data_IF_357102678022
#
_entry.id   IF_357102678022
#
_cell.length_a   1.000
_cell.length_b   1.000
_cell.length_c   1.000
_cell.angle_alpha   90.00
_cell.angle_beta   90.00
_cell.angle_gamma   90.00
#
_symmetry.space_group_name_H-M   'P 1'
#
loop_
_entity.id
_entity.type
_entity.pdbx_description
1 polymer ?
#
# COMPACT_ATOMS: atom_id res chain seq x y z
N UNK A 1 12.35 30.34 31.90
CA UNK A 1 11.89 28.72 31.60
C UNK A 1 11.70 29.13 29.61
N UNK A 2 13.25 28.66 28.91
CA UNK A 2 12.91 28.67 27.38
C UNK A 2 12.57 27.73 27.28
N UNK A 3 11.27 27.47 27.17
CA UNK A 3 10.80 25.87 25.95
C UNK A 3 11.52 25.78 24.98
N UNK A 4 12.35 24.29 24.79
CA UNK A 4 12.95 24.36 23.56
C UNK A 4 11.78 24.22 22.32
N UNK A 5 11.27 24.99 21.31
CA UNK A 5 10.42 24.92 20.52
C UNK A 5 10.71 23.59 19.71
N UNK A 6 12.60 23.27 19.71
CA UNK A 6 12.53 22.49 18.36
C UNK A 6 11.83 20.75 18.64
N UNK A 7 12.09 20.70 20.34
CA UNK A 7 11.52 20.00 20.74
C UNK A 7 9.41 19.75 20.51
N UNK A 8 9.11 20.58 20.40
CA UNK A 8 7.70 20.71 19.83
C UNK A 8 7.31 20.35 18.66
N UNK A 9 8.30 20.78 17.59
CA UNK A 9 8.32 20.64 16.40
C UNK A 9 8.34 19.25 15.79
N UNK A 10 9.43 18.52 16.37
CA UNK A 10 9.48 17.36 16.24
C UNK A 10 8.23 15.96 16.44
N UNK A 11 7.83 16.70 17.53
CA UNK A 11 6.71 16.07 18.66
C UNK A 11 5.10 16.18 17.27
N UNK A 12 5.14 17.52 16.54
CA UNK A 12 4.16 17.31 16.05
C UNK A 12 3.87 16.70 14.91
N UNK A 13 5.35 16.70 14.37
CA UNK A 13 5.28 16.07 12.91
C UNK A 13 5.62 14.30 12.99
N UNK A 14 5.91 13.84 14.34
CA UNK A 14 6.05 12.54 14.68
C UNK A 14 4.46 12.19 14.79
N UNK A 15 3.41 13.44 15.23
CA UNK A 15 1.65 13.05 15.84
C UNK A 15 0.92 13.14 14.37
N UNK A 16 1.44 13.64 13.21
CA UNK A 16 0.82 13.82 11.97
C UNK A 16 0.81 12.66 11.43
N UNK A 17 1.62 11.72 12.10
CA UNK A 17 1.82 10.32 11.69
C UNK A 17 1.11 8.95 12.47
N UNK A 18 0.34 9.29 13.24
CA UNK A 18 -0.10 8.15 14.25
C UNK A 18 -1.75 7.67 13.73
N UNK A 19 -2.23 7.93 12.49
CA UNK A 19 -3.37 7.32 12.09
C UNK A 19 -3.54 6.85 10.41
N UNK A 20 -2.59 5.85 9.99
CA UNK A 20 -2.77 5.92 8.66
C UNK A 20 -3.89 4.40 8.93
N UNK A 21 -5.38 4.44 8.39
CA UNK A 21 -5.98 3.34 7.89
C UNK A 21 -5.49 3.68 6.61
N UNK A 22 -6.01 2.32 5.75
CA UNK A 22 -5.19 1.57 4.41
C UNK A 22 -6.38 1.26 3.43
N UNK A 23 -5.80 1.65 2.30
CA UNK A 23 -6.59 1.27 1.24
C UNK A 23 -6.31 0.56 0.10
N UNK A 24 -6.29 -0.22 -0.46
CA UNK A 24 -5.63 -1.31 -1.24
C UNK A 24 -5.34 -0.76 -2.91
N UNK A 25 -4.44 -0.54 -3.17
CA UNK A 25 -3.37 -0.62 -4.26
C UNK A 25 -3.21 -2.24 -4.53
N UNK A 26 -2.51 -2.90 -5.76
CA UNK A 26 -1.92 -3.96 -5.76
C UNK A 26 -1.67 -4.79 -4.74
N UNK A 27 -2.74 -5.89 -4.52
CA UNK A 27 -2.47 -5.97 -2.93
C UNK A 27 -2.65 -5.18 -2.11
N UNK A 28 -1.63 -5.27 -0.74
CA UNK A 28 -1.92 -3.98 0.21
C UNK A 28 -0.66 -3.00 0.21
N UNK A 29 -0.46 -3.51 -1.26
CA UNK A 29 0.92 -1.83 -1.88
C UNK A 29 0.29 -0.78 -1.90
N UNK A 30 1.05 0.30 -1.16
CA UNK A 30 0.58 2.04 -1.88
C UNK A 30 1.10 2.44 -2.67
N UNK A 31 0.62 2.74 -3.73
CA UNK A 31 0.65 3.90 -4.67
C UNK A 31 0.69 5.65 -4.35
N UNK A 32 0.43 5.61 -3.12
CA UNK A 32 -0.16 7.12 -3.09
C UNK A 32 0.81 7.56 -2.21
N UNK A 33 2.11 8.32 -2.66
CA UNK A 33 3.39 9.17 -1.96
C UNK A 33 3.40 9.97 -2.45
N UNK A 34 2.75 10.66 -3.33
CA UNK A 34 2.99 12.10 -3.71
C UNK A 34 1.20 12.36 -4.89
N UNK A 35 0.71 13.50 -4.29
CA UNK A 35 -0.10 14.32 -4.63
C UNK A 35 -0.12 14.99 -6.11
N UNK A 36 1.25 15.29 -6.51
CA UNK A 36 1.95 15.48 -7.80
C UNK A 36 2.00 14.36 -8.43
N UNK A 37 2.38 13.29 -8.06
CA UNK A 37 2.30 11.87 -8.91
C UNK A 37 0.80 11.53 -9.03
N UNK A 38 0.10 11.92 -8.06
CA UNK A 38 -1.71 11.09 -8.31
C UNK A 38 -2.34 11.58 -9.44
N UNK A 39 -1.94 13.11 -9.66
CA UNK A 39 -2.53 13.85 -10.75
C UNK A 39 -2.20 12.79 -12.16
N UNK A 40 -1.54 12.54 -12.05
CA UNK A 40 -0.98 11.32 -13.34
C UNK A 40 -1.01 9.91 -13.72
N UNK A 41 -1.63 9.33 -12.64
CA UNK A 41 -1.79 8.28 -12.13
C UNK A 41 -0.07 7.79 -11.88
N UNK A 42 0.71 8.18 -11.40
CA UNK A 42 1.81 7.88 -11.30
C UNK A 42 2.48 7.48 -12.46
N UNK A 43 2.13 7.78 -13.39
CA UNK A 43 3.34 7.47 -14.77
C UNK A 43 4.54 8.48 -14.48
N UNK A 44 5.31 7.69 -14.83
CA UNK A 44 6.78 8.03 -15.20
C UNK A 44 7.50 8.47 -13.95
N UNK A 45 7.32 7.89 -12.81
CA UNK A 45 8.05 8.31 -11.21
C UNK A 45 8.88 8.58 -11.09
N UNK A 46 9.28 7.26 -11.64
CA UNK A 46 11.29 6.78 -11.69
C UNK A 46 12.24 7.37 -12.72
N UNK A 47 11.63 8.32 -13.49
CA UNK A 47 12.07 9.33 -14.57
C UNK A 47 11.81 10.68 -14.11
N UNK A 48 10.85 11.19 -13.10
CA UNK A 48 10.54 12.45 -12.43
C UNK A 48 11.11 13.35 -11.86
N UNK A 49 11.33 14.53 -11.48
CA UNK A 49 11.67 15.14 -10.98
C UNK A 49 11.41 16.32 -10.34
N UNK A 50 9.62 16.61 -10.28
CA UNK A 50 9.15 17.58 -10.03
C UNK A 50 9.07 18.37 -9.18
N UNK A 51 9.52 17.34 -7.36
CA UNK A 51 9.82 18.02 -6.13
C UNK A 51 10.56 17.24 -5.22
N UNK A 52 11.12 17.22 -3.81
CA UNK A 52 11.22 16.33 -3.19
C UNK A 52 11.16 14.58 -3.11
N UNK A 53 9.37 14.72 -3.46
CA UNK A 53 9.10 13.65 -3.43
C UNK A 53 9.58 12.49 -4.14
N UNK A 54 10.31 12.73 -5.76
CA UNK A 54 11.07 12.16 -6.57
C UNK A 54 11.76 11.03 -6.06
N UNK A 55 12.19 11.31 -4.88
CA UNK A 55 13.40 10.01 -4.22
C UNK A 55 12.62 9.16 -3.46
N UNK A 56 11.40 9.13 -3.44
CA UNK A 56 10.47 7.86 -2.84
C UNK A 56 10.63 6.86 -3.78
N UNK A 57 10.52 6.76 -5.00
CA UNK A 57 10.53 6.10 -6.28
C UNK A 57 12.34 5.94 -6.85
N UNK A 58 12.19 6.57 -7.06
CA UNK A 58 13.66 6.84 -7.66
C UNK A 58 14.77 7.87 -6.96
N UNK A 59 15.55 7.29 -6.02
CA UNK A 59 16.82 8.54 -5.50
C UNK A 59 17.48 8.59 -5.99
N UNK A 60 17.64 8.34 -7.30
CA UNK A 60 18.95 8.75 -8.81
C UNK A 60 18.43 10.53 -8.58
N UNK A 61 16.76 11.05 -8.57
CA UNK A 61 16.35 11.69 -9.23
C UNK A 61 16.64 12.88 -8.03
N UNK A 62 17.38 12.75 -7.01
CA UNK A 62 17.39 13.28 -6.14
C UNK A 62 18.78 14.76 -6.81
N UNK A 63 19.33 14.43 -7.91
CA UNK A 63 20.77 14.71 -8.84
C UNK A 63 20.03 15.88 -9.52
N UNK A 64 18.61 15.95 -9.88
CA UNK A 64 17.70 16.55 -10.59
C UNK A 64 17.42 17.93 -9.65
N UNK A 65 17.16 17.75 -8.37
CA UNK A 65 16.60 18.43 -7.77
C UNK A 65 17.59 19.78 -7.02
N UNK A 66 17.21 21.09 -7.45
CA UNK A 66 18.38 22.16 -7.11
C UNK A 66 18.42 22.66 -5.37
N UNK A 67 19.10 22.79 -4.66
CA UNK A 67 19.18 23.78 -3.13
C UNK A 67 18.71 22.78 -2.40
N UNK A 68 17.85 23.11 -1.62
CA UNK A 68 17.66 22.65 -0.36
C UNK A 68 15.84 22.54 -0.74
N UNK A 69 14.79 21.46 -0.71
CA UNK A 69 13.30 21.20 -1.07
C UNK A 69 12.69 20.80 0.12
N UNK A 70 11.57 21.07 0.28
CA UNK A 70 10.81 20.42 1.32
C UNK A 70 9.09 19.97 0.55
N UNK A 71 8.49 18.30 0.76
CA UNK A 71 8.07 18.39 0.16
C UNK A 71 6.91 17.88 1.44
N UNK A 72 5.49 18.56 1.27
CA UNK A 72 4.82 18.20 2.70
C UNK A 72 3.43 17.89 2.02
N UNK A 73 2.70 16.32 1.93
CA UNK A 73 1.27 16.40 1.55
C UNK A 73 0.70 15.10 2.57
N UNK A 74 -0.52 15.23 2.17
CA UNK A 74 -1.34 13.76 2.47
C UNK A 74 -2.23 13.38 1.32
N UNK A 75 -2.86 12.32 1.49
CA UNK A 75 -3.34 11.80 0.15
C UNK A 75 -4.65 11.08 1.04
N UNK A 76 -5.78 11.53 0.85
CA UNK A 76 -7.20 10.58 1.40
C UNK A 76 -7.81 9.65 0.61
N UNK A 77 -8.17 8.39 0.50
CA UNK A 77 -8.41 7.71 0.17
C UNK A 77 -9.75 6.79 0.53
N UNK A 78 -10.77 6.84 0.08
CA UNK A 78 -12.23 6.60 0.00
C UNK A 78 -12.49 5.15 -0.53
N UNK A 79 -12.56 3.80 0.05
CA UNK A 79 -12.27 2.18 -0.96
C UNK A 79 -13.88 2.30 0.00
N UNK A 80 -14.46 2.00 -1.58
CA UNK A 80 -16.00 1.40 -1.29
C UNK A 80 -15.52 0.24 -2.28
N UNK A 81 -15.35 -0.89 -1.40
CA UNK A 81 -15.60 -1.87 -1.45
C UNK A 81 -16.62 -3.07 -1.27
N UNK A 82 -17.09 -3.99 -1.89
CA UNK A 82 -18.78 -4.64 -1.86
C UNK A 82 -18.24 -6.13 -1.67
N UNK A 83 -18.74 -7.09 -0.97
CA UNK A 83 -18.68 -8.47 -1.04
C UNK A 83 -20.71 -8.94 -1.17
N UNK A 84 -20.85 -9.70 -1.93
CA UNK A 84 -22.32 -10.49 -1.74
C UNK A 84 -21.68 -11.71 -2.52
N UNK A 85 -22.84 -12.86 -1.33
CA UNK A 85 -23.11 -14.08 -2.11
C UNK A 85 -24.02 -14.44 -0.90
N UNK A 86 -23.23 -16.48 -0.76
CA UNK A 86 -24.37 -17.39 0.24
C UNK A 86 -22.95 -18.15 0.73
N UNK A 87 -23.83 -18.46 1.53
CA UNK A 87 -23.27 -19.66 2.43
C UNK A 87 -23.71 -21.03 2.12
N UNK A 88 -23.29 -21.60 1.75
CA UNK A 88 -23.99 -23.07 1.69
C UNK A 88 -23.82 -23.82 3.28
N UNK A 89 -24.54 -23.74 4.14
CA UNK A 89 -24.30 -24.32 5.34
C UNK A 89 -25.55 -25.84 5.52
N UNK A 90 -24.78 -26.98 5.51
CA UNK A 90 -25.58 -28.60 5.26
C UNK A 90 -26.62 -28.30 4.04
N UNK A 91 -26.35 -27.23 2.92
CA UNK A 91 -27.81 -27.33 2.10
C UNK A 91 -28.30 -26.08 2.28
N UNK A 92 -28.12 -25.33 3.28
CA UNK A 92 -29.05 -24.40 3.47
C UNK A 92 -28.50 -23.01 2.99
N UNK A 93 -28.94 -22.52 1.75
CA UNK A 93 -28.12 -20.89 1.53
C UNK A 93 -28.63 -19.52 2.37
N UNK A 94 -27.39 -19.15 2.88
CA UNK A 94 -27.70 -18.08 3.81
C UNK A 94 -27.16 -17.05 3.20
N UNK A 95 -27.49 -16.32 3.17
CA UNK A 95 -27.39 -14.93 2.24
C UNK A 95 -25.92 -14.39 3.27
N UNK A 96 -24.91 -13.64 2.43
CA UNK A 96 -23.59 -13.38 3.23
C UNK A 96 -23.25 -12.14 2.59
N UNK A 97 -23.51 -11.08 2.70
CA UNK A 97 -22.98 -9.88 1.98
C UNK A 97 -22.52 -8.45 2.79
N UNK A 98 -21.48 -8.11 2.64
CA UNK A 98 -21.31 -6.88 3.50
C UNK A 98 -20.59 -5.69 2.27
N UNK A 99 -21.43 -4.43 3.32
CA UNK A 99 -21.11 -3.52 1.75
C UNK A 99 -20.19 -2.23 2.14
N UNK A 100 -19.30 -1.47 2.14
CA UNK A 100 -18.52 -0.65 2.28
C UNK A 100 -17.37 -0.89 2.93
N UNK A 101 -16.75 -2.16 3.36
CA UNK A 101 -16.09 -3.08 4.40
C UNK A 101 -14.75 -2.76 4.62
N UNK A 102 -14.17 -1.81 3.21
CA UNK A 102 -12.86 -1.00 3.39
C UNK A 102 -12.54 0.23 3.91
N UNK A 103 -11.93 0.69 5.26
CA UNK A 103 -12.20 1.90 5.16
C UNK A 103 -11.37 3.07 4.94
N UNK A 104 -11.58 3.83 5.25
CA UNK A 104 -11.46 5.41 4.72
C UNK A 104 -9.68 5.51 5.37
N UNK A 105 -8.55 6.22 4.54
CA UNK A 105 -7.49 6.46 4.92
C UNK A 105 -7.01 7.58 4.80
N UNK A 106 -6.48 8.26 5.30
CA UNK A 106 -5.34 9.69 4.91
C UNK A 106 -4.04 9.13 5.14
N UNK A 107 -3.43 9.27 3.76
CA UNK A 107 -1.59 9.08 4.00
C UNK A 107 -1.00 10.11 3.81
N UNK A 108 -0.56 10.02 4.92
CA UNK A 108 0.78 11.42 5.49
C UNK A 108 2.02 10.73 4.40
N UNK A 109 2.83 12.17 4.08
CA UNK A 109 4.26 11.95 3.71
C UNK A 109 4.74 13.87 3.58
N UNK A 110 6.07 13.10 4.02
CA UNK A 110 7.06 14.22 3.98
C UNK A 110 8.49 13.92 3.10
N UNK A 111 9.15 14.74 2.65
CA UNK A 111 10.65 14.65 1.81
C UNK A 111 10.95 15.97 1.70
N UNK A 112 12.42 15.83 2.50
CA UNK A 112 13.28 16.68 2.43
C UNK A 112 14.20 16.01 1.49
N UNK A 113 15.04 16.97 0.44
CA UNK A 113 15.88 16.90 -0.14
C UNK A 113 17.05 18.19 -0.21
N UNK A 114 18.33 17.77 -0.55
CA UNK A 114 19.50 18.61 0.00
C UNK A 114 20.31 18.60 -1.22
N UNK A 115 20.68 19.44 -2.23
CA UNK A 115 22.37 19.12 -3.18
C UNK A 115 23.28 20.01 -2.93
N UNK A 116 24.26 19.62 -2.13
CA UNK A 116 25.70 19.88 -1.81
C UNK A 116 26.37 20.50 -2.99
N UNK A 117 26.21 19.77 -4.19
CA UNK A 117 26.83 20.05 -5.34
C UNK A 117 25.78 20.21 -6.88
N UNK A 118 27.12 19.95 -8.08
CA UNK A 118 26.24 19.92 -9.22
C UNK A 118 26.07 18.27 -9.16
N UNK A 119 27.23 17.28 -8.45
CA UNK A 119 27.30 15.93 -8.68
C UNK A 119 26.25 15.36 -7.53
N UNK A 120 26.25 15.89 -6.24
CA UNK A 120 26.27 14.70 -4.96
C UNK A 120 24.86 16.06 -4.35
N UNK A 121 24.10 14.90 -3.94
CA UNK A 121 22.59 15.13 -3.37
C UNK A 121 22.28 14.20 -2.35
N UNK A 122 21.45 14.19 -1.18
CA UNK A 122 20.87 13.63 0.01
C UNK A 122 19.02 13.91 -0.13
N UNK A 123 18.81 12.88 0.42
CA UNK A 123 17.45 13.18 1.02
C UNK A 123 16.66 12.03 1.86
N UNK A 124 15.77 12.55 2.38
CA UNK A 124 15.32 11.78 3.88
C UNK A 124 13.39 11.89 3.07
N UNK A 125 12.82 10.54 3.58
CA UNK A 125 11.54 10.54 2.95
C UNK A 125 10.87 9.62 4.42
N UNK A 126 9.86 10.55 4.54
CA UNK A 126 8.83 9.35 5.32
C UNK A 126 7.55 9.23 4.56
N UNK A 127 6.99 7.93 4.65
CA UNK A 127 5.98 7.45 3.78
C UNK A 127 5.28 6.40 4.53
N UNK A 128 4.26 5.86 3.42
CA UNK A 128 3.96 4.22 3.45
C UNK A 128 3.88 3.69 2.30
N UNK A 129 4.49 2.19 2.18
CA UNK A 129 4.20 1.61 0.94
C UNK A 129 3.51 0.64 1.01
N UNK A 130 3.16 0.11 2.10
CA UNK A 130 2.14 -1.33 2.16
C UNK A 130 0.97 -0.90 3.57
N UNK A 131 -0.19 -1.02 3.17
CA UNK A 131 -1.12 -0.92 3.91
C UNK A 131 -2.57 -1.05 3.79
N UNK A 132 -3.43 -1.77 4.66
CA UNK A 132 -4.58 -2.43 4.34
C UNK A 132 -5.75 -2.46 5.47
N UNK A 133 -6.88 -2.35 5.81
CA UNK A 133 -7.73 -2.50 6.31
C UNK A 133 -8.95 -3.00 6.15
N UNK A 134 -9.82 -4.10 6.57
CA UNK A 134 -11.28 -4.44 6.20
C UNK A 134 -11.77 -5.01 7.14
N UNK A 135 -12.99 -4.81 7.56
CA UNK A 135 -13.83 -5.02 8.20
C UNK A 135 -15.45 -5.82 8.22
N UNK A 136 -15.55 -6.92 7.76
CA UNK A 136 -16.43 -7.33 6.84
C UNK A 136 -17.96 -6.88 8.41
N UNK A 137 -17.28 -6.77 9.54
CA UNK A 137 -18.42 -6.73 10.59
C UNK A 137 -18.95 -7.77 11.27
N UNK A 138 -19.28 -7.88 12.69
CA UNK A 138 -19.82 -9.31 13.60
C UNK A 138 -20.95 -9.86 13.06
N UNK A 139 -22.25 -9.31 12.06
CA UNK A 139 -23.09 -9.86 11.32
C UNK A 139 -22.61 -10.66 10.26
N UNK A 140 -21.81 -10.67 9.48
CA UNK A 140 -20.98 -11.36 8.55
C UNK A 140 -21.33 -13.03 8.43
N UNK A 141 -21.87 -13.20 7.64
CA UNK A 141 -22.47 -15.07 7.43
C UNK A 141 -21.01 -15.80 7.05
N UNK A 142 -20.38 -15.67 6.54
CA UNK A 142 -19.03 -16.16 6.43
C UNK A 142 -17.46 -15.75 7.27
N UNK A 143 -17.56 -15.24 8.13
CA UNK A 143 -16.90 -14.66 9.23
C UNK A 143 -16.23 -15.86 10.30
N UNK A 144 -16.37 -16.72 9.70
CA UNK A 144 -15.33 -17.88 9.94
C UNK A 144 -14.11 -18.16 9.01
N UNK A 145 -14.20 -17.78 7.63
CA UNK A 145 -12.75 -17.47 6.92
C UNK A 145 -12.29 -16.12 7.30
N UNK A 146 -12.65 -15.48 7.60
CA UNK A 146 -12.07 -14.20 8.06
C UNK A 146 -12.90 -13.15 8.51
N UNK A 147 -13.22 -12.20 8.88
CA UNK A 147 -14.19 -10.97 9.42
C UNK A 147 -13.28 -10.09 8.94
N UNK A 148 -11.98 -10.05 9.88
CA UNK A 148 -10.70 -8.46 9.62
C UNK A 148 -9.85 -8.64 9.57
N UNK A 149 -9.08 -7.90 8.65
CA UNK A 149 -7.21 -8.20 8.48
C UNK A 149 -7.06 -6.72 8.30
N UNK A 150 -5.89 -6.28 8.92
CA UNK A 150 -5.25 -4.96 8.66
C UNK A 150 -3.90 -5.27 8.34
N UNK A 151 -3.02 -4.44 7.66
CA UNK A 151 -1.71 -4.41 7.68
C UNK A 151 -1.32 -2.92 7.83
N UNK A 152 -0.45 -2.44 8.37
CA UNK A 152 0.00 -0.65 8.30
C UNK A 152 1.41 -1.06 8.60
N UNK A 153 2.18 -0.10 7.52
CA UNK A 153 3.30 0.20 7.69
C UNK A 153 3.72 1.52 7.84
N UNK A 154 4.94 2.41 8.32
CA UNK A 154 5.48 3.52 8.16
C UNK A 154 7.25 3.20 7.62
N UNK A 155 7.52 4.14 6.83
CA UNK A 155 8.51 3.79 6.38
C UNK A 155 9.66 5.22 6.45
N UNK A 156 11.08 5.34 6.80
CA UNK A 156 11.63 6.59 6.94
C UNK A 156 13.05 5.80 5.69
N UNK A 157 13.62 6.77 4.77
CA UNK A 157 14.08 6.63 3.68
C UNK A 157 15.08 7.56 4.02
N UNK A 158 16.73 7.23 4.03
CA UNK A 158 17.94 8.16 3.97
C UNK A 158 18.77 7.74 2.40
N UNK A 159 18.47 8.26 1.57
CA UNK A 159 18.66 8.47 0.18
C UNK A 159 20.04 9.35 -0.25
N UNK A 160 20.99 8.96 -0.64
CA UNK A 160 22.34 9.77 -1.48
C UNK A 160 21.89 9.80 -3.15
N UNK A 161 22.17 10.38 -4.05
CA UNK A 161 22.26 9.94 -5.18
C UNK A 161 23.78 10.92 -6.14
N UNK A 162 24.38 10.51 -6.67
CA UNK A 162 25.26 10.95 -7.68
C UNK A 162 25.42 10.83 -9.10
N UNK A 163 25.47 12.01 -9.49
CA UNK A 163 25.55 12.20 -11.02
C UNK A 163 27.11 11.83 -11.66
N UNK A 164 26.73 10.83 -12.01
CA UNK A 164 28.49 9.87 -12.92
C UNK A 164 29.20 11.38 -14.10
N UNK A 165 28.24 11.69 -14.72
CA UNK A 165 27.91 12.89 -15.72
C UNK A 165 26.53 13.13 -16.17
N UNK A 166 26.68 14.54 -17.22
CA UNK A 166 25.56 15.01 -17.32
C UNK A 166 24.59 13.82 -18.03
N UNK A 167 24.84 12.75 -18.33
CA UNK A 167 23.65 11.76 -18.75
C UNK A 167 23.17 10.67 -17.65
N UNK A 168 23.90 10.32 -16.83
CA UNK A 168 23.76 9.22 -15.80
C UNK A 168 23.81 9.65 -14.28
N UNK A 169 23.09 9.21 -13.88
CA UNK A 169 22.84 9.85 -12.29
C UNK A 169 22.28 8.51 -11.85
N UNK A 170 22.86 8.14 -10.96
CA UNK A 170 22.67 7.17 -9.87
C UNK A 170 21.96 7.54 -8.39
N UNK A 171 21.64 6.47 -7.36
CA UNK A 171 21.16 6.26 -6.26
C UNK A 171 20.94 5.15 -5.59
N UNK A 172 21.18 5.27 -4.40
CA UNK A 172 20.46 4.51 -3.13
C UNK A 172 20.17 5.22 -2.19
N UNK A 173 19.46 4.22 -1.34
CA UNK A 173 19.27 4.31 0.40
C UNK A 173 18.94 3.18 1.03
N UNK A 174 19.00 3.73 2.19
CA UNK A 174 18.41 2.10 3.39
C UNK A 174 16.88 3.11 3.52
N UNK A 175 15.88 1.74 3.99
CA UNK A 175 14.89 1.93 4.15
C UNK A 175 14.72 1.28 5.81
N UNK A 176 13.93 2.11 6.44
CA UNK A 176 13.65 1.68 8.19
C UNK A 176 12.43 1.37 8.36
N UNK A 177 11.82 -0.01 8.19
CA UNK A 177 9.97 0.25 8.12
C UNK A 177 9.85 -0.43 9.17
N UNK A 178 8.54 0.22 10.14
CA UNK A 178 7.59 0.03 10.89
C UNK A 178 6.38 -0.80 10.42
N UNK A 179 6.12 -2.35 11.11
CA UNK A 179 5.00 -2.91 10.11
C UNK A 179 4.39 -3.24 11.72
N UNK A 180 2.59 -2.93 11.38
CA UNK A 180 1.91 -4.01 12.30
C UNK A 180 0.71 -4.66 11.44
N UNK A 181 0.55 -5.26 12.06
CA UNK A 181 -0.29 -6.53 11.15
C UNK A 181 -1.73 -7.34 12.58
N UNK A 182 -2.78 -7.50 12.09
CA UNK A 182 -3.82 -8.40 12.29
C UNK A 182 -4.98 -9.35 11.84
N UNK A 183 -5.20 -10.23 12.01
CA UNK A 183 -6.10 -11.45 11.34
C UNK A 183 -7.20 -11.26 12.52
N UNK A 184 -8.35 -11.51 12.07
CA UNK A 184 -9.58 -12.10 12.88
C UNK A 184 -10.41 -13.09 12.12
N UNK A 185 -10.89 -14.19 12.72
CA UNK A 185 -12.02 -14.81 12.62
C UNK A 185 -13.13 -15.28 13.57
N UNK A 186 -14.73 -15.32 13.41
CA UNK A 186 -15.36 -15.28 14.61
C UNK A 186 -16.69 -16.47 14.11
N UNK A 187 -17.29 -17.01 14.88
CA UNK A 187 -18.26 -17.91 14.50
C UNK A 187 -19.38 -16.91 13.34
N UNK A 188 -19.95 -17.48 12.91
CA UNK A 188 -21.44 -17.19 12.21
C UNK A 188 -22.30 -17.22 12.95
N UNK A 189 -23.62 -17.24 12.89
CA UNK A 189 -24.96 -17.29 13.33
C UNK A 189 -25.35 -18.73 13.64
N UNK A 190 -25.10 -18.84 12.04
CA UNK A 190 -25.31 -20.78 12.10
C UNK A 190 -24.08 -21.41 12.08
N UNK A 191 -23.58 -22.01 12.93
CA UNK A 191 -22.35 -22.68 13.00
C UNK A 191 -22.53 -23.73 13.30
N UNK A 192 -21.53 -24.89 13.22
CA UNK A 192 -21.18 -26.52 13.69
C UNK A 192 -21.32 -26.69 14.97
N UNK A 193 -20.25 -26.29 15.77
CA UNK A 193 -20.16 -26.11 16.93
C UNK A 193 -21.05 -25.88 18.23
N UNK A 194 -22.56 -24.90 18.10
CA UNK A 194 -23.30 -24.53 18.53
C UNK A 194 -22.79 -23.65 19.68
N UNK A 195 -21.77 -22.51 19.13
CA UNK A 195 -21.57 -21.51 19.98
C UNK A 195 -21.85 -20.08 19.53
N UNK A 196 -22.58 -19.36 20.66
CA UNK A 196 -22.57 -18.17 20.33
C UNK A 196 -21.79 -17.57 18.73
N UNK A 197 -22.63 -16.84 17.78
CA UNK A 197 -22.16 -15.44 17.66
C UNK A 197 -21.09 -14.80 17.56
N UNK A 198 -20.46 -14.55 16.98
CA UNK A 198 -18.72 -13.54 17.19
C UNK A 198 -17.79 -14.37 18.36
N UNK A 199 -18.01 -15.66 18.67
CA UNK A 199 -17.01 -16.07 19.55
C UNK A 199 -15.86 -16.02 18.75
N UNK A 200 -14.87 -15.79 19.26
CA UNK A 200 -13.20 -15.54 18.78
C UNK A 200 -12.93 -17.00 18.15
N UNK A 201 -12.45 -17.34 16.60
CA UNK A 201 -12.32 -18.17 16.43
C UNK A 201 -10.64 -18.28 15.92
N UNK A 202 -10.44 -17.21 15.57
CA UNK A 202 -9.17 -17.44 15.57
C UNK A 202 -8.64 -15.25 15.40
N UNK A 203 -7.98 -14.80 16.13
CA UNK A 203 -7.56 -13.61 16.24
C UNK A 203 -6.12 -13.35 16.81
N UNK A 204 -4.95 -12.99 15.54
CA UNK A 204 -3.77 -12.48 16.26
C UNK A 204 -3.55 -10.79 15.24
N UNK A 205 -2.60 -10.38 16.35
CA UNK A 205 -1.88 -9.12 16.38
C UNK A 205 -0.57 -9.24 16.85
N UNK A 206 0.24 -8.62 16.00
CA UNK A 206 2.09 -8.28 16.02
C UNK A 206 2.48 -7.11 15.21
N UNK A 207 3.47 -6.64 15.73
CA UNK A 207 4.10 -5.56 14.98
C UNK A 207 5.68 -6.48 15.20
N UNK A 208 6.91 -5.18 14.20
CA UNK A 208 8.07 -5.87 13.62
C UNK A 208 8.32 -4.39 13.39
N UNK A 209 10.19 -4.64 13.46
CA UNK A 209 10.92 -3.37 12.48
C UNK A 209 11.43 -4.17 11.67
N UNK A 210 11.57 -3.42 10.68
CA UNK A 210 12.84 -4.36 9.58
C UNK A 210 13.40 -3.33 8.50
N UNK A 211 14.71 -3.58 8.27
CA UNK A 211 15.11 -2.78 7.19
C UNK A 211 15.66 -3.33 5.83
N UNK A 212 15.74 -2.37 4.78
CA UNK A 212 15.73 -2.32 3.20
C UNK A 212 16.36 -1.66 3.11
N UNK A 213 16.30 -1.80 1.64
CA UNK A 213 17.17 -0.68 0.42
C UNK A 213 16.74 -0.74 -0.39
N UNK A 214 17.32 0.41 -1.38
CA UNK A 214 16.48 0.87 -2.73
C UNK A 214 17.80 1.39 -3.73
N UNK A 215 17.64 1.40 -4.50
CA UNK A 215 18.46 1.92 -5.67
C UNK A 215 17.53 2.06 -6.84
N UNK A 216 18.43 3.38 -7.58
CA UNK A 216 17.56 4.04 -8.90
C UNK A 216 18.80 4.25 -9.61
N UNK A 217 18.98 4.76 -11.16
CA UNK A 217 19.12 5.02 -11.91
C UNK A 217 18.67 6.01 -13.12
N UNK A 218 19.10 6.73 -13.44
CA UNK A 218 18.61 8.12 -14.77
C UNK A 218 19.34 8.25 -15.65
N UNK A 219 18.64 8.01 -16.92
CA UNK A 219 19.46 8.02 -17.87
C UNK A 219 19.17 9.32 -18.91
N UNK A 220 19.74 10.55 -19.02
CA UNK A 220 19.39 11.52 -19.44
C UNK A 220 19.30 11.45 -21.08
N UNK A 221 18.92 11.54 -21.59
CA UNK A 221 19.10 10.73 -23.66
C UNK A 221 19.83 12.26 -24.06
N UNK A 222 18.87 13.04 -24.04
CA UNK A 222 19.17 14.92 -23.90
C UNK A 222 18.35 15.38 -23.32
N UNK A 223 18.27 17.00 -23.62
CA UNK A 223 17.40 17.63 -22.74
C UNK A 223 15.64 17.65 -22.97
N UNK A 224 15.26 16.65 -23.82
CA UNK A 224 13.37 16.48 -23.65
C UNK A 224 13.48 14.79 -22.88
N UNK A 225 14.69 14.14 -23.37
CA UNK A 225 13.96 12.85 -22.75
C UNK A 225 14.76 11.94 -21.86
N UNK A 226 14.16 11.49 -21.00
CA UNK A 226 14.73 10.61 -19.43
C UNK A 226 14.26 9.40 -19.72
N UNK A 227 15.61 8.40 -19.53
CA UNK A 227 14.66 6.73 -18.66
C UNK A 227 15.01 6.82 -17.26
N UNK A 228 14.21 6.42 -16.71
CA UNK A 228 14.54 5.89 -14.60
C UNK A 228 14.39 4.71 -14.68
N UNK A 229 15.46 4.15 -14.05
CA UNK A 229 14.50 2.45 -13.50
C UNK A 229 14.80 3.05 -11.51
N UNK A 230 14.58 1.92 -11.20
CA UNK A 230 14.53 2.03 -9.58
C UNK A 230 13.49 0.96 -9.26
N UNK A 231 14.31 0.50 -8.21
CA UNK A 231 14.31 -0.84 -7.07
C UNK A 231 14.35 -0.84 -6.01
N UNK A 232 13.20 -1.21 -4.82
CA UNK A 232 13.10 -1.21 -3.78
C UNK A 232 13.47 -2.79 -3.35
N UNK A 233 14.38 -3.42 -2.24
CA UNK A 233 14.13 -4.60 -1.99
C UNK A 233 12.94 -5.01 -1.46
N UNK A 234 12.71 -6.44 -1.45
CA UNK A 234 11.93 -7.25 -0.35
C UNK A 234 12.34 -6.67 1.38
N UNK A 235 11.18 -6.91 2.42
CA UNK A 235 11.68 -6.81 3.58
C UNK A 235 10.72 -7.91 4.46
N UNK A 236 11.28 -8.87 4.94
CA UNK A 236 10.32 -9.73 5.88
C UNK A 236 10.38 -8.89 6.93
N UNK A 237 9.16 -8.73 7.55
CA UNK A 237 8.99 -8.67 9.04
C UNK A 237 8.42 -10.20 9.60
N UNK A 238 8.96 -9.91 11.05
CA UNK A 238 8.52 -10.57 11.84
C UNK A 238 7.85 -10.35 12.96
N UNK A 239 6.67 -10.29 12.60
CA UNK A 239 5.33 -9.59 13.26
C UNK A 239 5.23 -10.59 14.74
N UNK A 240 5.96 -9.96 15.91
CA UNK A 240 5.69 -10.59 16.99
C UNK A 240 4.93 -10.13 17.90
N UNK A 241 3.55 -11.00 18.76
CA UNK A 241 2.55 -10.34 19.17
C UNK A 241 2.00 -11.74 19.98
N UNK A 242 1.03 -11.56 19.90
CA UNK A 242 -0.06 -13.18 20.44
C UNK A 242 -1.32 -13.47 19.51
N UNK A 243 -1.67 -14.53 19.40
CA UNK A 243 -2.85 -15.07 19.50
C UNK A 243 -3.66 -15.61 20.15
N UNK A 244 -5.37 -15.43 20.06
CA UNK A 244 -6.12 -15.96 20.74
C UNK A 244 -7.54 -16.75 19.80
N UNK A 245 -7.95 -17.69 20.49
CA UNK A 245 -9.33 -18.18 20.01
C UNK A 245 -9.23 -19.73 19.61
N UNK A 246 -10.76 -20.32 19.67
CA UNK A 246 -10.64 -21.88 19.74
C UNK A 246 -9.90 -22.83 18.66
N UNK A 247 -9.90 -22.07 17.44
CA UNK A 247 -9.10 -22.54 16.03
C UNK A 247 -7.75 -23.15 16.48
N UNK A 248 -7.05 -22.27 17.37
CA UNK A 248 -5.85 -22.29 17.79
C UNK A 248 -5.42 -23.70 18.99
N UNK A 249 -6.59 -24.18 19.10
CA UNK A 249 -6.30 -25.61 20.40
C UNK A 249 -6.79 -24.94 21.86
N UNK A 250 -7.23 -23.46 22.07
CA UNK A 250 -7.48 -23.31 23.06
C UNK A 250 -8.77 -23.42 23.88
N UNK A 251 -8.95 -24.18 23.53
CA UNK A 251 -10.85 -24.41 24.08
C UNK A 251 -11.46 -23.37 24.41
N UNK A 252 -12.66 -23.16 24.80
CA UNK A 252 -13.99 -22.62 25.00
C UNK A 252 -14.12 -22.18 26.36
N UNK A 253 -12.52 -22.58 27.13
CA UNK A 253 -12.87 -22.47 28.74
C UNK A 253 -12.26 -20.91 28.83
N UNK A 254 -13.60 -19.71 29.43
CA UNK A 254 -13.08 -18.14 29.73
C UNK A 254 -11.96 -18.38 31.19
N UNK A 255 -11.36 -17.30 31.45
CA UNK A 255 -10.93 -16.59 30.26
C UNK A 255 -10.13 -17.26 29.01
N UNK A 256 -10.81 -16.30 27.86
CA UNK A 256 -9.77 -16.42 26.66
C UNK A 256 -8.23 -16.76 26.62
N UNK A 257 -7.75 -18.33 25.70
CA UNK A 257 -6.22 -18.49 26.48
C UNK A 257 -5.84 -17.61 25.39
N UNK A 258 -4.76 -16.64 25.68
CA UNK A 258 -3.79 -16.10 24.83
C UNK A 258 -2.39 -16.50 24.98
N UNK A 259 -1.69 -17.60 23.80
CA UNK A 259 -0.32 -17.64 23.51
C UNK A 259 0.45 -16.47 22.30
N UNK A 260 1.46 -16.18 23.40
CA UNK A 260 2.78 -15.46 22.44
C UNK A 260 2.70 -16.07 21.18
N UNK A 261 3.70 -15.11 20.18
CA UNK A 261 3.95 -16.05 19.26
C UNK A 261 4.62 -14.83 18.10
N UNK A 262 4.64 -15.62 16.88
CA UNK A 262 5.20 -14.85 15.74
C UNK A 262 4.53 -15.56 14.75
N UNK A 263 4.52 -14.36 13.18
CA UNK A 263 4.18 -14.50 12.29
C UNK A 263 4.79 -13.87 11.43
N UNK A 264 5.33 -14.50 10.17
CA UNK A 264 6.44 -13.57 8.93
C UNK A 264 5.19 -13.30 8.05
N UNK A 265 5.39 -11.88 7.63
CA UNK A 265 4.65 -11.08 6.77
C UNK A 265 6.52 -10.70 5.76
N UNK A 266 5.60 -10.82 5.06
CA UNK A 266 6.22 -10.35 3.79
C UNK A 266 6.07 -9.13 2.63
N UNK A 267 6.89 -8.02 2.59
CA UNK A 267 6.63 -6.52 1.87
C UNK A 267 7.65 -7.20 0.58
N UNK A 268 6.99 -7.11 -0.65
CA UNK A 268 7.30 -7.68 -1.85
C UNK A 268 8.52 -6.43 -2.47
N UNK A 269 9.33 -7.20 -2.96
CA UNK A 269 10.02 -6.52 -3.76
C UNK A 269 9.08 -5.89 -4.79
N UNK A 270 9.87 -4.34 -5.48
CA UNK A 270 9.55 -3.59 -6.25
C UNK A 270 10.26 -3.12 -7.47
N UNK A 271 9.91 -3.11 -8.74
CA UNK A 271 10.94 -2.89 -9.83
C UNK A 271 10.11 -1.96 -10.86
N UNK A 272 10.75 -0.58 -10.90
CA UNK A 272 9.98 0.66 -11.82
C UNK A 272 10.87 0.83 -13.12
N UNK A 273 10.48 0.50 -14.23
CA UNK A 273 10.87 1.23 -15.47
C UNK A 273 10.14 2.51 -16.17
N UNK A 274 10.52 3.74 -16.03
CA UNK A 274 9.52 5.14 -17.00
C UNK A 274 10.41 5.66 -17.39
N UNK A 275 10.05 6.50 -18.02
CA UNK A 275 10.51 7.77 -19.17
C UNK A 275 9.60 8.38 -19.21
N UNK A 276 10.74 10.03 -19.57
CA UNK A 276 9.91 11.40 -19.28
C UNK A 276 10.02 11.73 -20.70
N UNK A 277 9.07 12.55 -21.50
CA UNK A 277 9.68 12.98 -22.60
C UNK A 277 9.06 14.30 -22.60
N UNK A 278 9.33 15.19 -23.00
CA UNK A 278 9.03 16.99 -23.28
C UNK A 278 8.77 16.62 -25.09
N UNK A 279 7.61 16.91 -25.17
CA UNK A 279 7.30 16.72 -26.64
C UNK A 279 7.02 18.17 -27.58
N UNK A 280 6.35 19.20 -26.37
CA UNK A 280 6.84 20.80 -27.02
C UNK A 280 6.89 21.49 -25.40
N UNK A 281 7.56 22.28 -26.08
CA UNK A 281 7.69 23.33 -24.87
C UNK A 281 6.58 23.14 -23.42
N UNK A 282 5.65 23.18 -23.64
CA UNK A 282 4.16 22.89 -23.09
C UNK A 282 3.57 21.79 -22.73
N UNK A 283 4.18 20.59 -23.67
CA UNK A 283 3.37 18.85 -23.20
C UNK A 283 4.67 18.26 -22.74
N UNK A 284 4.42 17.56 -21.58
CA UNK A 284 5.40 16.38 -21.15
C UNK A 284 4.26 15.00 -21.08
N UNK A 285 4.91 13.90 -22.03
CA UNK A 285 4.34 12.91 -21.81
C UNK A 285 5.21 11.68 -21.24
N UNK A 286 4.69 11.02 -20.28
CA UNK A 286 5.29 9.94 -19.44
C UNK A 286 4.56 8.94 -19.47
N UNK A 287 5.43 7.75 -19.12
CA UNK A 287 5.19 6.32 -18.83
C UNK A 287 5.69 5.28 -18.08
N UNK A 288 5.09 4.25 -17.56
CA UNK A 288 6.31 3.48 -16.68
C UNK A 288 5.58 2.45 -16.35
N UNK A 289 6.68 0.83 -16.37
CA UNK A 289 6.22 -0.16 -16.13
C UNK A 289 6.95 -0.42 -15.09
N UNK A 290 5.49 -1.10 -13.77
CA UNK A 290 5.76 -1.65 -12.83
C UNK A 290 5.96 -3.23 -12.68
N UNK A 291 6.85 -3.61 -11.97
CA UNK A 291 6.77 -5.15 -11.26
C UNK A 291 6.40 -4.85 -9.76
N UNK A 292 5.83 -5.88 -9.38
CA UNK A 292 5.62 -6.17 -7.72
C UNK A 292 6.00 -8.22 -7.67
N UNK A 293 6.87 -8.25 -6.60
CA UNK A 293 7.25 -9.94 -6.42
C UNK A 293 5.89 -10.19 -5.29
N UNK A 294 4.88 -10.06 -5.68
CA UNK A 294 3.95 -11.19 -5.12
C UNK A 294 3.74 -12.55 -4.40
N UNK A 295 4.32 -13.34 -5.47
CA UNK A 295 4.98 -14.37 -5.76
C UNK A 295 5.56 -15.07 -4.28
N UNK A 296 6.21 -13.73 -3.35
CA UNK A 296 6.88 -14.24 -2.80
C UNK A 296 6.07 -14.30 -1.35
N UNK A 297 4.69 -14.00 -1.65
CA UNK A 297 3.68 -13.91 -0.08
C UNK A 297 2.83 -15.47 -0.80
N UNK A 298 3.56 -16.12 -0.24
CA UNK A 298 2.33 -17.92 -0.01
C UNK A 298 1.55 -18.10 0.47
N UNK A 299 1.64 -17.19 2.38
CA UNK A 299 1.10 -18.06 3.53
C UNK A 299 0.88 -16.87 4.36
N UNK A 300 0.16 -17.33 5.39
CA UNK A 300 0.13 -16.64 6.55
C UNK A 300 -0.59 -17.93 8.07
N UNK A 301 0.76 -18.07 8.47
CA UNK A 301 1.32 -19.20 9.52
C UNK A 301 2.15 -18.52 10.63
N UNK A 302 1.03 -19.11 11.98
CA UNK A 302 1.12 -18.74 13.19
C UNK A 302 1.91 -19.65 13.84
N UNK A 303 3.13 -18.64 14.45
CA UNK A 303 4.18 -19.74 15.67
C UNK A 303 3.89 -19.28 16.60
N UNK A 304 3.53 -20.01 17.35
CA UNK A 304 2.58 -19.99 18.97
C UNK A 304 3.69 -20.55 19.77
N UNK A 305 4.12 -20.05 21.35
CA UNK A 305 4.78 -20.69 21.71
C UNK A 305 4.62 -22.16 22.58
N UNK A 306 2.93 -21.87 22.90
CA UNK A 306 2.91 -23.34 23.13
C UNK A 306 2.07 -24.27 22.40
N UNK A 307 1.30 -23.53 21.76
CA UNK A 307 0.30 -24.23 20.56
C UNK A 307 1.65 -24.89 19.27
N UNK A 308 2.68 -24.19 18.98
CA UNK A 308 2.74 -24.47 17.91
C UNK A 308 2.37 -23.66 16.96
N UNK A 309 3.12 -24.28 15.50
CA UNK A 309 2.62 -24.04 14.49
C UNK A 309 1.39 -24.16 13.56
N UNK A 310 0.59 -22.70 13.45
CA UNK A 310 -0.65 -23.04 12.43
C UNK A 310 -0.86 -22.21 11.44
N UNK A 311 -1.23 -23.35 10.08
CA UNK A 311 -1.97 -22.68 9.15
C UNK A 311 -2.56 -21.81 9.36
N UNK A 312 -2.44 -20.37 8.90
CA UNK A 312 -4.16 -19.21 9.17
C UNK A 312 -4.11 -19.42 7.96
N UNK A 313 -3.87 -19.30 6.87
CA UNK A 313 -4.27 -18.61 5.58
C UNK A 313 -3.53 -19.47 4.49
N UNK A 314 -3.71 -19.83 3.69
CA UNK A 314 -2.74 -20.25 1.55
C UNK A 314 -2.87 -18.78 0.97
N UNK A 315 -2.06 -18.20 0.84
CA UNK A 315 -2.22 -17.25 -0.12
C UNK A 315 -1.92 -17.13 -1.41
N UNK A 316 -0.72 -17.71 -1.89
CA UNK A 316 -0.13 -18.18 -3.21
C UNK A 316 -0.62 -17.41 -4.34
N UNK A 317 0.20 -15.80 -3.72
CA UNK A 317 -0.31 -14.78 -4.56
C UNK A 317 0.79 -14.98 -5.73
N UNK A 318 0.48 -14.18 -6.91
CA UNK A 318 1.08 -14.04 -8.43
C UNK A 318 1.32 -12.66 -8.25
N UNK A 319 3.15 -12.57 -9.39
CA UNK A 319 3.74 -11.51 -9.65
C UNK A 319 2.49 -10.06 -10.06
N UNK A 320 2.76 -9.62 -9.52
CA UNK A 320 1.51 -7.82 -10.31
C UNK A 320 2.43 -6.69 -11.13
N UNK A 321 1.79 -6.62 -12.17
CA UNK A 321 2.30 -5.38 -12.95
C UNK A 321 1.10 -4.93 -13.04
N UNK A 322 1.74 -3.11 -13.44
CA UNK A 322 1.40 -1.81 -13.66
C UNK A 322 1.75 -1.04 -14.64
N UNK A 323 0.97 -0.80 -15.29
CA UNK A 323 1.17 0.02 -17.18
C UNK A 323 0.50 1.78 -16.64
N UNK A 324 1.50 2.20 -16.87
CA UNK A 324 0.86 3.85 -16.78
C UNK A 324 1.31 4.51 -17.84
N UNK A 325 0.25 5.16 -17.90
CA UNK A 325 0.53 6.32 -19.09
C UNK A 325 -0.02 7.94 -18.49
N UNK A 326 0.91 9.02 -18.98
CA UNK A 326 0.34 10.46 -17.81
C UNK A 326 0.99 11.27 -19.07
N UNK A 327 0.65 12.32 -18.84
CA UNK A 327 0.57 13.98 -19.58
C UNK A 327 0.89 15.21 -18.53
N UNK A 328 1.66 15.70 -18.70
CA UNK A 328 1.72 17.07 -17.57
C UNK A 328 1.85 18.50 -19.03
N UNK A 329 0.71 18.99 -18.65
CA UNK A 329 0.53 20.65 -19.78
C UNK A 329 0.44 21.46 -19.35
N UNK A 330 1.52 22.28 -19.76
CA UNK A 330 1.79 24.14 -18.64
C UNK A 330 1.05 25.09 -19.69
N UNK A 331 0.24 25.28 -18.64
CA UNK A 331 -1.36 25.53 -19.50
C UNK A 331 -0.78 27.65 -19.10
N UNK A 332 -0.11 28.07 -18.03
CA UNK A 332 0.65 28.91 -18.33
C UNK A 332 1.60 28.29 -17.17
N UNK A 333 2.48 29.98 -17.34
CA UNK A 333 3.64 30.04 -16.23
C UNK A 333 3.40 29.15 -14.66
N UNK A 334 2.51 30.01 -14.19
CA UNK A 334 2.60 29.43 -12.87
C UNK A 334 1.37 28.34 -12.87
N UNK A 335 0.71 27.46 -13.85
CA UNK A 335 -0.13 26.15 -13.65
C UNK A 335 0.48 25.55 -14.49
N UNK A 336 0.42 24.44 -14.11
CA UNK A 336 0.28 22.94 -14.77
C UNK A 336 -0.27 21.81 -14.66
N UNK A 337 -1.12 21.52 -15.83
CA UNK A 337 -2.12 20.60 -15.82
C UNK A 337 -1.62 19.20 -15.80
N UNK A 338 -2.09 18.31 -14.83
CA UNK A 338 -1.82 16.60 -15.45
C UNK A 338 -3.26 15.94 -15.51
N UNK A 339 -2.79 14.94 -16.00
CA UNK A 339 -3.80 14.03 -16.61
C UNK A 339 -2.86 11.95 -16.72
N UNK A 340 -3.59 11.34 -16.33
CA UNK A 340 -3.23 9.95 -16.47
C UNK A 340 -3.91 8.96 -16.65
N UNK A 341 -3.81 7.66 -17.21
CA UNK A 341 -4.27 6.16 -17.07
C UNK A 341 -3.54 5.43 -16.66
N UNK A 342 -3.60 4.76 -15.65
CA UNK A 342 -2.69 2.67 -15.41
C UNK A 342 -3.79 2.04 -15.30
N UNK A 343 -3.64 0.92 -15.66
CA UNK A 343 -3.96 -0.46 -15.48
C UNK A 343 -2.93 -1.62 -15.01
N UNK A 344 -3.66 -2.03 -13.49
CA UNK A 344 -2.81 -2.99 -12.80
C UNK A 344 -3.38 -3.89 -12.92
N UNK A 345 -2.58 -5.20 -12.76
CA UNK A 345 -2.92 -6.60 -13.32
C UNK A 345 -3.36 -7.17 -11.61
N UNK A 346 -4.25 -7.85 -11.65
CA UNK A 346 -4.19 -8.38 -9.66
C UNK A 346 -3.19 -9.80 -9.62
N UNK A 347 -2.99 -9.39 -8.11
CA UNK A 347 -1.55 -10.42 -7.52
C UNK A 347 -2.43 -11.33 -7.30
N UNK A 348 -3.90 -11.90 -7.50
CA UNK A 348 -4.63 -12.69 -7.19
C UNK A 348 -5.24 -13.72 -7.88
N UNK A 349 -4.73 -14.55 -8.38
CA UNK A 349 -5.88 -15.64 -8.98
C UNK A 349 -7.15 -15.77 -8.37
N UNK A 350 -8.31 -16.37 -9.17
CA UNK A 350 -9.66 -16.66 -8.77
C UNK A 350 -10.03 -17.26 -7.75
N UNK A 351 -9.10 -18.51 -7.73
CA UNK A 351 -8.74 -19.60 -6.53
C UNK A 351 -8.12 -19.12 -5.16
N UNK A 352 -7.71 -17.95 -5.67
CA UNK A 352 -7.11 -17.73 -4.03
C UNK A 352 -7.22 -16.36 -3.40
N UNK A 353 -8.60 -15.80 -4.41
CA UNK A 353 -8.65 -14.28 -3.69
C UNK A 353 -9.25 -14.79 -2.56
N UNK A 354 -9.66 -14.01 -1.45
CA UNK A 354 -10.46 -14.19 -0.19
C UNK A 354 -11.41 -13.01 0.02
N UNK A 355 -12.00 -13.45 0.90
CA UNK A 355 -13.04 -12.09 1.28
C UNK A 355 -12.39 -11.12 2.51
N UNK A 356 -11.47 -11.52 3.19
CA UNK A 356 -10.51 -10.43 3.33
C UNK A 356 -10.01 -9.36 2.95
N UNK A 357 -8.93 -10.30 1.84
CA UNK A 357 -8.31 -9.63 0.66
C UNK A 357 -8.94 -9.56 -0.67
N UNK A 358 -10.05 -8.73 -1.54
CA UNK A 358 -10.26 -9.54 -2.43
C UNK A 358 -9.94 -8.60 -3.82
N UNK A 359 -8.58 -8.99 -3.92
CA UNK A 359 -7.71 -8.36 -4.79
C UNK A 359 -8.49 -8.64 -6.38
N UNK A 360 -8.17 -7.57 -7.26
CA UNK A 360 -8.76 -7.46 -8.25
C UNK A 360 -8.23 -6.78 -9.39
N UNK A 361 -7.94 -6.70 -10.89
CA UNK A 361 -7.49 -5.96 -11.63
C UNK A 361 -7.94 -4.20 -11.81
N UNK A 362 -7.44 -3.32 -12.03
CA UNK A 362 -8.10 -1.96 -11.41
C UNK A 362 -7.42 -0.98 -12.45
N UNK A 363 -8.37 0.00 -12.96
CA UNK A 363 -8.34 0.66 -14.06
C UNK A 363 -8.40 2.26 -13.19
N UNK A 364 -7.41 2.99 -13.45
CA UNK A 364 -7.06 4.36 -13.12
C UNK A 364 -7.15 5.23 -14.12
N UNK A 365 -8.19 6.41 -13.07
CA UNK A 365 -7.90 8.15 -13.80
C UNK A 365 -7.73 8.76 -13.36
N UNK A 366 -6.63 9.28 -13.61
CA UNK A 366 -6.29 10.86 -12.99
C UNK A 366 -6.33 12.04 -13.00
N UNK A 367 -6.64 13.09 -12.57
CA UNK A 367 -6.34 14.37 -13.08
C UNK A 367 -5.52 15.15 -12.03
N UNK A 368 -4.72 16.32 -12.22
CA UNK A 368 -3.92 17.19 -11.16
C UNK A 368 -3.77 18.50 -11.63
N UNK A 369 -3.19 19.11 -10.33
CA UNK A 369 -2.41 20.27 -10.94
C UNK A 369 -1.65 20.91 -10.19
N UNK A 370 -0.59 21.49 -10.57
CA UNK A 370 0.76 22.35 -9.89
C UNK A 370 -0.08 23.73 -9.82
N UNK A 371 0.55 24.54 -8.78
CA UNK A 371 -0.16 26.00 -9.03
C UNK A 371 1.54 26.67 -8.19
N UNK A 372 2.47 27.41 -9.09
CA UNK A 372 3.09 28.06 -8.66
C UNK A 372 2.67 29.02 -7.53
N UNK A 373 2.32 29.60 -6.67
CA UNK A 373 2.26 30.43 -6.07
C UNK A 373 3.43 32.16 -6.03
N UNK A 374 4.64 31.38 -5.80
CA UNK A 374 5.63 31.76 -6.12
C UNK A 374 6.88 31.34 -6.34
N UNK A 375 8.25 32.03 -6.47
CA UNK A 375 9.02 31.00 -7.27
C UNK A 375 9.90 29.94 -6.65
N UNK A 376 9.35 30.30 -5.10
CA UNK A 376 10.02 29.09 -4.25
C UNK A 376 8.66 28.41 -3.71
N UNK A 377 7.48 28.27 -3.60
CA UNK A 377 6.12 27.55 -3.14
C UNK A 377 5.32 27.15 -4.25
N UNK A 378 4.90 26.47 -4.19
CA UNK A 378 4.02 25.20 -4.67
C UNK A 378 2.92 24.78 -4.20
N UNK A 379 1.77 24.79 -4.72
CA UNK A 379 0.87 23.32 -3.77
C UNK A 379 0.44 22.68 -5.56
N UNK A 380 0.66 21.42 -4.69
CA UNK A 380 -0.12 19.88 -6.19
C UNK A 380 -1.39 19.86 -5.40
N UNK A 381 -2.28 20.02 -6.36
CA UNK A 381 -3.62 19.05 -5.68
C UNK A 381 -3.87 17.84 -7.00
N UNK A 382 -4.04 16.91 -6.80
CA UNK A 382 -4.57 15.29 -7.63
C UNK A 382 -5.93 14.62 -6.87
N UNK A 383 -6.66 14.02 -8.21
CA UNK A 383 -7.33 13.36 -7.95
C UNK A 383 -7.55 11.51 -8.75
N UNK A 384 -7.74 10.88 -8.31
CA UNK A 384 -7.55 9.87 -8.89
C UNK A 384 -9.34 8.97 -8.92
N UNK A 385 -9.63 8.38 -9.46
CA UNK A 385 -10.74 7.51 -9.49
C UNK A 385 -10.11 5.73 -9.98
N UNK A 386 -10.49 4.94 -9.04
CA UNK A 386 -9.82 3.58 -9.56
C UNK A 386 -10.74 2.43 -9.61
N UNK A 387 -11.32 2.27 -11.07
CA UNK A 387 -12.35 1.05 -10.81
C UNK A 387 -11.86 -0.08 -10.84
N UNK A 388 -12.50 -1.08 -9.83
CA UNK A 388 -11.98 -2.67 -9.49
C UNK A 388 -12.81 -2.88 -10.25
N UNK A 389 -12.25 -4.39 -11.08
CA UNK A 389 -12.84 -5.40 -11.86
C UNK A 389 -13.80 -6.37 -10.83
N UNK A 390 -14.85 -6.47 -11.36
CA UNK A 390 -15.74 -7.87 -9.96
C UNK A 390 -15.24 -9.10 -10.76
N UNK A 391 -15.35 -9.84 -9.81
CA UNK A 391 -14.58 -10.41 -9.52
C UNK A 391 -14.91 -12.11 -8.75
N UNK A 392 -14.95 -13.12 -8.46
CA UNK A 392 -15.69 -14.23 -8.13
C UNK A 392 -14.58 -14.67 -7.20
N UNK A 393 -15.30 -15.09 -5.85
CA UNK A 393 -14.82 -15.27 -4.43
C UNK A 393 -15.40 -16.30 -4.18
N UNK A 394 -14.62 -18.00 -3.57
CA UNK A 394 -14.76 -18.99 -3.30
C UNK A 394 -13.60 -19.49 -2.18
N UNK A 395 -14.54 -19.45 -1.02
CA UNK A 395 -13.93 -20.01 0.19
C UNK A 395 -14.76 -21.01 0.65
N UNK A 396 -14.11 -22.56 0.61
CA UNK A 396 -13.27 -22.88 0.61
C UNK A 396 -12.98 -23.50 -0.40
N UNK A 397 -11.19 -23.08 -0.32
CA UNK A 397 -10.68 -23.19 -1.86
C UNK A 397 -10.39 -24.88 -2.11
N UNK A 398 -10.18 -25.58 -0.92
CA UNK A 398 -9.40 -27.22 -1.05
C UNK A 398 -8.05 -26.90 -0.36
N UNK A 399 -7.73 -25.60 0.51
CA UNK A 399 -6.90 -26.31 1.24
C UNK A 399 -6.92 -26.28 2.53
N UNK A 400 -6.20 -26.94 3.17
CA UNK A 400 -6.85 -27.79 4.61
C UNK A 400 -6.95 -26.37 5.82
N UNK A 401 -6.46 -25.48 6.00
CA UNK A 401 -7.13 -24.11 7.03
C UNK A 401 -8.41 -24.22 6.09
N UNK A 402 -8.61 -23.62 4.91
CA UNK A 402 -10.25 -23.63 4.48
C UNK A 402 -11.27 -24.45 4.43
N UNK A 403 -11.09 -25.65 4.71
CA UNK A 403 -11.86 -26.93 4.87
C UNK A 403 -11.71 -27.09 6.50
N UNK A 404 -11.37 -26.74 7.23
CA UNK A 404 -11.54 -26.69 8.83
C UNK A 404 -12.28 -25.50 8.69
N UNK A 405 -12.41 -24.39 8.50
CA UNK A 405 -13.45 -23.31 8.50
C UNK A 405 -14.44 -23.53 7.56
N UNK A 406 -14.67 -24.10 6.78
CA UNK A 406 -16.18 -24.98 5.88
C UNK A 406 -16.45 -25.54 6.72
N UNK A 407 -16.34 -26.83 7.91
CA UNK A 407 -16.45 -27.61 9.18
C UNK A 407 -17.47 -26.62 9.43
N UNK A 408 -16.33 -25.40 10.12
CA UNK A 408 -17.46 -24.42 10.86
C UNK A 408 -19.02 -23.81 10.68
N UNK A 409 -18.45 -23.03 9.35
CA UNK A 409 -19.61 -22.57 9.33
C UNK A 409 -20.18 -22.29 7.68
N UNK A 410 -19.89 -23.52 6.95
CA UNK A 410 -19.94 -23.87 5.27
C UNK A 410 -18.93 -22.97 3.99
N UNK A 411 -19.42 -23.47 3.40
CA UNK A 411 -18.78 -22.68 2.04
C UNK A 411 -19.23 -21.34 1.83
N UNK A 412 -18.40 -20.71 1.60
CA UNK A 412 -18.91 -19.25 1.14
C UNK A 412 -18.65 -18.92 -0.52
N UNK A 413 -19.49 -18.61 -1.67
CA UNK A 413 -19.36 -18.55 -2.89
C UNK A 413 -20.21 -17.32 -3.07
N UNK A 414 -19.37 -16.23 -3.93
CA UNK A 414 -19.62 -14.76 -3.75
C UNK A 414 -19.43 -14.20 -4.92
N UNK A 415 -18.63 -13.05 -5.05
CA UNK A 415 -18.13 -11.65 -5.80
C UNK A 415 -18.15 -10.95 -5.02
N UNK A 416 -16.83 -9.93 -5.16
CA UNK A 416 -16.22 -8.55 -5.08
C UNK A 416 -16.55 -7.31 -5.92
N UNK A 417 -17.04 -6.41 -5.85
CA UNK A 417 -17.39 -5.59 -6.49
C UNK A 417 -16.64 -4.33 -5.92
N UNK A 418 -16.13 -2.76 -6.60
CA UNK A 418 -16.05 -1.91 -6.11
C UNK A 418 -15.40 -0.82 -6.87
N UNK A 419 -14.99 0.14 -5.94
CA UNK A 419 -14.22 1.34 -6.59
C UNK A 419 -13.60 2.41 -5.34
N UNK A 420 -12.65 2.56 -5.78
CA UNK A 420 -11.85 3.87 -4.83
C UNK A 420 -11.79 5.12 -5.67
N UNK A 421 -11.49 5.97 -4.76
CA UNK A 421 -11.41 7.84 -5.04
C UNK A 421 -10.47 8.44 -4.28
N UNK A 422 -9.93 9.06 -4.62
CA UNK A 422 -8.86 9.95 -3.94
C UNK A 422 -8.81 11.38 -4.04
N UNK A 423 -8.53 12.00 -3.12
CA UNK A 423 -7.88 13.11 -3.30
C UNK A 423 -5.98 13.17 -2.83
N UNK A 424 -5.62 14.26 -3.36
CA UNK A 424 -4.51 14.62 -2.57
C UNK A 424 -4.02 15.51 -2.68
N UNK A 425 -3.48 16.16 -1.48
CA UNK A 425 -2.73 17.96 -1.33
C UNK A 425 -1.05 17.67 -1.31
N UNK A 426 -0.55 18.49 -1.75
CA UNK A 426 0.72 18.73 -1.35
C UNK A 426 1.62 19.92 -1.34
N UNK A 427 2.10 20.28 -0.53
CA UNK A 427 2.88 21.82 -0.69
C UNK A 427 4.09 21.47 -0.77
N UNK A 428 4.95 22.11 -1.44
CA UNK A 428 6.52 22.34 -2.14
C UNK A 428 7.14 23.76 -1.64
N UNK A 429 8.17 23.18 -1.45
CA UNK A 429 9.39 24.79 -0.83
C UNK A 429 10.56 24.81 -1.05
N UNK A 430 11.02 25.71 -1.75
CA UNK A 430 12.50 25.93 -2.23
C UNK A 430 13.32 26.86 -1.83
N UNK A 431 14.33 26.57 -0.73
CA UNK A 431 15.18 27.65 -0.29
C UNK A 431 16.56 27.64 -1.31
#
# INVERSE_FOLDING_TARGET
>A
MKTNKTLLSITVALSLLGTASTTHAAGFQLAEFSATGLGRAYAGEAAMADNASAQWRNPAMLTYLEGTQISVGAIYVNPNLDVDGDVDFYGNNIPASSDDFAHDAIIPNFYLSHQYNDEFAVGLALGTNYGMETDLGTGFAASHFGNEASVTTMEANLNAAYKINDAVSIGGGVRYILGEGSFGATTPANNALGLPQDTTLKYMEGDDTAWGWQVGTAWQINNDHRIGFAYKSEVELKLQGHAEGIGFGFGTQLPQTRDNGYMYLTLPATAELASYHQVTEQLALHASFNWTDWSSFEKLEAHLDTAGTHMVKVENWEDNYRFALGATYQLQPQLALRTGIAYDTSAVSDKNRTITIPETDRTWLSIGATYDWTKDFSLDAGFTYIIAKDAPITESRGYDSDDTAQQVGGQFVGETTGNVWLIGLQANYRF
#
